data_IF_009464122939
#
_entry.id   IF_009464122939
#
_cell.length_a   1.000
_cell.length_b   1.000
_cell.length_c   1.000
_cell.angle_alpha   90.00
_cell.angle_beta   90.00
_cell.angle_gamma   90.00
#
_symmetry.space_group_name_H-M   'P 1'
#
loop_
_entity.id
_entity.type
_entity.pdbx_description
1 polymer ?
#
# COMPACT_ATOMS: atom_id res chain seq x y z
N UNK A 1 -13.96 -7.10 13.56
CA UNK A 1 -14.15 -5.21 13.90
C UNK A 1 -13.96 -4.37 13.20
N UNK A 2 -14.82 -3.19 13.27
CA UNK A 2 -14.86 -2.33 11.73
C UNK A 2 -13.42 -1.60 11.42
N UNK A 3 -12.66 -2.18 10.23
CA UNK A 3 -11.85 -1.28 9.74
C UNK A 3 -11.43 -0.01 9.19
N UNK A 4 -10.55 0.20 9.01
CA UNK A 4 -10.20 1.99 8.83
C UNK A 4 -11.32 2.64 7.72
N UNK A 5 -12.14 3.25 7.70
CA UNK A 5 -12.97 3.66 6.33
C UNK A 5 -12.59 4.82 5.80
N UNK A 6 -12.00 3.74 4.30
CA UNK A 6 -10.94 4.64 3.53
C UNK A 6 -11.70 5.49 2.63
N UNK A 7 -12.70 5.58 2.61
CA UNK A 7 -13.72 7.09 2.09
C UNK A 7 -13.30 8.07 2.99
N UNK A 8 -13.42 7.77 3.83
CA UNK A 8 -13.16 9.16 4.87
C UNK A 8 -11.72 9.61 5.37
N UNK A 9 -11.06 8.87 5.27
CA UNK A 9 -9.16 9.49 5.19
C UNK A 9 -9.13 10.81 4.17
N UNK A 10 -9.57 11.63 3.56
CA UNK A 10 -9.64 12.47 3.02
C UNK A 10 -10.57 13.64 3.35
N UNK A 11 -11.70 12.90 4.72
CA UNK A 11 -12.47 14.08 4.87
C UNK A 11 -11.92 15.06 6.05
N UNK A 12 -12.28 16.52 5.83
CA UNK A 12 -11.40 17.23 7.46
C UNK A 12 -12.59 16.29 8.51
N UNK A 13 -11.22 16.54 9.26
CA UNK A 13 -12.07 16.12 10.93
C UNK A 13 -12.92 16.84 11.53
N UNK A 14 -12.52 18.27 11.70
CA UNK A 14 -13.16 19.31 12.36
C UNK A 14 -13.92 20.61 11.47
N UNK A 15 -14.63 21.09 11.58
CA UNK A 15 -14.64 22.45 10.90
C UNK A 15 -13.62 23.45 11.00
N UNK A 16 -12.87 23.87 12.07
CA UNK A 16 -11.92 24.65 12.52
C UNK A 16 -10.67 23.99 12.53
N UNK A 17 -10.34 22.78 12.38
CA UNK A 17 -9.11 22.06 11.77
C UNK A 17 -9.11 20.83 10.93
N UNK A 18 -8.59 21.30 10.16
CA UNK A 18 -9.46 20.08 8.99
C UNK A 18 -8.17 18.65 8.73
N UNK A 19 -7.22 19.13 9.33
CA UNK A 19 -6.22 18.06 9.22
C UNK A 19 -5.68 17.37 10.48
N UNK A 20 -6.52 18.52 11.73
CA UNK A 20 -5.91 17.97 13.00
C UNK A 20 -4.55 18.19 13.61
N UNK A 21 -4.22 17.89 15.07
CA UNK A 21 -2.92 17.84 15.59
C UNK A 21 -2.20 17.16 14.51
N UNK A 22 -0.69 17.56 14.25
CA UNK A 22 0.80 17.02 13.94
C UNK A 22 0.50 15.87 15.25
N UNK A 23 0.41 14.96 15.07
CA UNK A 23 0.80 14.10 16.95
C UNK A 23 2.59 13.80 16.80
N UNK A 24 3.42 13.95 15.55
CA UNK A 24 4.60 13.88 15.62
C UNK A 24 5.37 14.92 15.99
N UNK A 25 4.92 16.13 15.85
CA UNK A 25 5.70 17.25 16.62
C UNK A 25 4.88 17.39 17.50
N UNK A 26 3.65 17.12 18.50
CA UNK A 26 3.69 16.99 19.55
C UNK A 26 4.27 16.00 20.65
N UNK A 27 4.92 15.39 20.03
CA UNK A 27 5.76 13.79 20.74
C UNK A 27 4.50 13.33 21.18
N UNK A 28 3.64 12.84 20.49
CA UNK A 28 2.80 12.24 20.80
C UNK A 28 3.25 10.43 20.98
N UNK A 29 3.09 10.02 22.25
CA UNK A 29 3.90 8.49 22.67
C UNK A 29 3.40 7.41 21.42
N UNK A 30 1.91 7.33 21.45
CA UNK A 30 1.22 6.24 20.82
C UNK A 30 1.78 6.62 19.41
N UNK A 31 1.75 7.53 18.99
CA UNK A 31 2.14 8.00 17.32
C UNK A 31 3.81 7.85 17.03
N UNK A 32 4.54 7.91 17.61
CA UNK A 32 5.52 7.98 17.57
C UNK A 32 6.08 6.49 17.78
N UNK A 33 5.61 5.53 18.59
CA UNK A 33 5.98 4.21 19.35
C UNK A 33 5.36 3.08 17.99
N UNK A 34 3.73 3.59 17.43
CA UNK A 34 3.44 3.23 16.18
C UNK A 34 4.15 2.75 14.82
N UNK A 35 4.60 4.32 14.78
CA UNK A 35 5.57 4.71 13.68
C UNK A 35 6.97 3.90 13.53
N UNK A 36 7.46 4.31 14.61
CA UNK A 36 8.42 3.38 14.96
C UNK A 36 8.74 1.98 15.16
N UNK A 37 7.92 0.80 15.62
CA UNK A 37 7.71 -0.25 15.87
C UNK A 37 6.93 -0.90 13.84
N UNK A 38 6.04 -0.22 13.74
CA UNK A 38 5.69 -0.84 12.21
C UNK A 38 6.15 -0.49 11.10
N UNK A 39 7.82 0.13 11.11
CA UNK A 39 8.54 0.46 10.10
C UNK A 39 9.35 -0.27 10.10
N UNK A 40 9.45 -0.96 11.53
CA UNK A 40 10.35 -2.57 11.65
C UNK A 40 9.94 -3.49 11.47
N UNK A 41 8.75 -3.49 10.98
CA UNK A 41 7.84 -4.96 10.84
C UNK A 41 7.82 -4.88 9.07
N UNK A 42 8.29 -3.92 8.35
CA UNK A 42 8.17 -4.11 6.85
C UNK A 42 9.34 -4.92 6.49
N UNK A 43 9.20 -5.83 5.41
CA UNK A 43 10.37 -6.57 4.90
C UNK A 43 11.18 -5.95 4.06
N UNK A 44 12.58 -6.29 4.90
CA UNK A 44 13.68 -5.50 4.27
C UNK A 44 14.08 -6.41 2.79
N UNK A 45 13.48 -7.39 2.76
CA UNK A 45 13.70 -8.59 1.87
C UNK A 45 12.41 -9.30 1.41
N UNK A 46 11.74 -9.50 0.06
CA UNK A 46 10.71 -9.93 -0.29
C UNK A 46 11.27 -11.84 -0.18
N UNK A 47 12.30 -11.92 -0.31
CA UNK A 47 13.04 -13.52 -0.52
C UNK A 47 14.19 -13.76 0.46
N UNK A 48 13.69 -14.74 0.93
CA UNK A 48 15.00 -15.35 1.86
C UNK A 48 15.14 -16.51 1.88
N UNK A 49 16.33 -17.26 1.63
CA UNK A 49 16.08 -18.93 1.50
C UNK A 49 15.16 -19.49 0.51
N UNK A 50 15.23 -19.00 -0.47
CA UNK A 50 14.18 -19.23 -1.59
C UNK A 50 12.44 -19.36 -1.28
N UNK A 51 12.86 -18.64 -0.07
CA UNK A 51 10.98 -18.50 0.39
C UNK A 51 10.61 -17.46 0.51
N UNK A 52 9.61 -17.14 -0.28
CA UNK A 52 8.92 -15.79 -0.34
C UNK A 52 8.59 -14.92 1.04
N UNK A 53 8.00 -13.66 0.99
CA UNK A 53 7.88 -13.47 2.61
C UNK A 53 6.59 -13.38 2.93
N UNK A 54 6.14 -13.91 4.01
CA UNK A 54 4.96 -14.40 4.77
C UNK A 54 4.38 -13.09 5.07
N UNK A 55 3.50 -12.42 4.46
CA UNK A 55 2.96 -11.18 5.19
C UNK A 55 1.78 -11.23 6.25
N UNK A 56 1.16 -12.83 6.15
CA UNK A 56 0.72 -13.06 7.65
C UNK A 56 1.63 -12.59 9.03
N UNK A 57 3.08 -12.62 8.90
CA UNK A 57 3.53 -12.74 10.16
C UNK A 57 3.90 -11.52 10.42
N UNK A 58 3.48 -10.18 9.82
CA UNK A 58 2.82 -8.62 10.29
C UNK A 58 1.75 -8.74 10.98
N UNK A 59 0.62 -9.56 11.26
CA UNK A 59 -0.14 -9.07 11.79
C UNK A 59 -1.14 -7.87 11.68
N UNK A 60 -1.52 -7.62 10.20
CA UNK A 60 -2.15 -6.52 9.33
C UNK A 60 -2.91 -6.38 10.12
N UNK A 61 -4.24 -6.99 10.40
CA UNK A 61 -5.38 -6.28 10.79
C UNK A 61 -4.99 -6.02 12.26
N UNK A 62 -4.08 -6.30 12.89
CA UNK A 62 -3.78 -5.75 13.96
C UNK A 62 -2.96 -4.74 14.39
N UNK A 63 -2.05 -4.15 13.13
CA UNK A 63 -1.58 -2.83 13.15
C UNK A 63 -2.98 -1.71 12.45
N UNK A 64 -3.35 -2.13 11.81
CA UNK A 64 -4.70 -1.81 10.58
C UNK A 64 -5.50 -1.49 12.65
N UNK A 65 -6.12 -1.90 13.39
CA UNK A 65 -6.80 -1.73 14.67
C UNK A 65 -6.20 -0.92 15.43
N UNK A 66 -4.74 -0.67 15.67
CA UNK A 66 -4.68 -0.05 16.50
C UNK A 66 -3.29 1.82 15.59
N UNK A 67 -4.12 1.31 14.18
CA UNK A 67 -3.45 2.94 13.61
C UNK A 67 -5.01 3.74 13.38
N UNK A 68 -6.03 2.87 13.92
CA UNK A 68 -7.28 3.42 13.37
C UNK A 68 -7.56 4.62 14.54
N UNK A 69 -6.83 4.78 15.89
CA UNK A 69 -7.38 5.55 16.47
C UNK A 69 -6.59 7.04 16.31
N UNK A 70 -5.76 6.83 15.88
CA UNK A 70 -3.79 7.76 15.58
C UNK A 70 -4.79 8.69 14.03
N UNK A 71 -5.65 7.88 13.02
CA UNK A 71 -6.16 8.43 11.97
C UNK A 71 -7.62 9.01 12.39
N UNK A 72 -7.94 8.92 13.75
CA UNK A 72 -9.53 9.15 14.40
C UNK A 72 -8.90 10.96 14.70
N UNK A 73 -7.89 10.81 14.74
CA UNK A 73 -7.05 12.52 15.63
C UNK A 73 -5.89 13.09 14.17
N UNK A 74 -5.87 12.77 13.45
CA UNK A 74 -4.79 13.44 12.54
C UNK A 74 -4.77 13.13 11.09
N UNK A 75 -4.33 14.11 10.18
CA UNK A 75 -4.18 13.31 8.32
C UNK A 75 -3.02 13.30 8.49
N UNK A 76 -2.35 12.80 8.32
CA UNK A 76 -1.10 12.57 8.37
C UNK A 76 -0.34 11.71 7.55
N UNK A 77 0.06 11.71 6.15
CA UNK A 77 0.48 11.31 5.34
C UNK A 77 1.32 10.23 5.60
N UNK A 78 2.16 10.56 6.94
CA UNK A 78 3.16 9.42 7.68
C UNK A 78 2.37 8.08 7.65
N UNK A 79 1.07 8.25 8.16
CA UNK A 79 0.39 7.23 8.70
C UNK A 79 -0.33 6.35 7.73
N UNK A 80 -1.19 7.29 6.54
CA UNK A 80 -1.25 6.91 5.42
C UNK A 80 -0.69 6.13 4.20
N UNK A 81 0.43 6.72 4.35
CA UNK A 81 1.69 5.98 3.74
C UNK A 81 2.24 4.69 4.38
N UNK A 82 2.05 4.20 5.71
CA UNK A 82 2.04 2.93 6.28
C UNK A 82 1.23 1.76 6.15
N UNK A 83 -0.55 2.67 6.01
CA UNK A 83 -1.09 1.76 5.50
C UNK A 83 -1.19 1.50 4.37
N UNK A 84 -1.32 2.22 3.36
CA UNK A 84 -1.13 1.70 2.39
C UNK A 84 0.10 0.52 2.03
N UNK A 85 0.84 0.52 2.48
CA UNK A 85 2.24 -0.33 2.54
C UNK A 85 1.81 -1.64 2.94
N UNK A 86 0.95 -1.33 4.41
CA UNK A 86 0.44 -2.82 4.68
C UNK A 86 -0.82 -3.55 4.09
N UNK A 87 -1.70 -2.49 3.23
CA UNK A 87 -2.84 -3.14 2.87
C UNK A 87 -2.17 -3.82 1.05
N UNK A 88 -1.20 -3.60 0.62
CA UNK A 88 -0.84 -4.01 -0.72
C UNK A 88 0.29 -5.19 -0.21
N UNK A 89 0.81 -5.50 0.87
CA UNK A 89 1.42 -6.58 1.09
C UNK A 89 0.28 -7.60 1.41
N UNK A 90 -1.14 -6.97 2.15
CA UNK A 90 -2.58 -8.01 2.69
C UNK A 90 -2.82 -8.44 1.21
N UNK A 91 -2.27 -7.83 -0.30
CA UNK A 91 -2.90 -7.90 -1.21
C UNK A 91 -4.46 -7.28 -1.07
N UNK A 92 -4.82 -6.48 -0.72
CA UNK A 92 -5.87 -5.52 -0.76
C UNK A 92 -6.26 -4.26 -1.38
N UNK A 93 -5.81 -4.81 -2.98
CA UNK A 93 -5.54 -3.61 -3.78
C UNK A 93 -6.62 -2.42 -3.56
N UNK A 94 -8.17 -2.54 -3.76
CA UNK A 94 -8.95 -1.82 -3.33
C UNK A 94 -8.97 -0.81 -2.55
N UNK A 95 -8.45 -1.10 -0.91
CA UNK A 95 -8.36 -0.38 0.25
C UNK A 95 -6.89 0.53 -0.26
N UNK A 96 -5.97 -0.47 -0.82
CA UNK A 96 -4.60 0.36 -1.28
C UNK A 96 -4.99 1.50 -1.94
N UNK A 97 -5.31 1.40 -2.83
CA UNK A 97 -5.90 2.08 -3.90
C UNK A 97 -6.47 3.34 -3.87
N UNK A 98 -7.73 3.16 -2.63
CA UNK A 98 -8.33 4.01 -1.84
C UNK A 98 -7.55 5.07 -0.89
N UNK A 99 -6.73 4.70 -0.33
CA UNK A 99 -5.46 5.20 0.81
C UNK A 99 -4.46 6.38 -0.48
N UNK A 100 -4.31 5.61 -1.37
CA UNK A 100 -3.63 6.78 -2.43
C UNK A 100 -4.66 7.78 -2.88
N UNK A 101 -6.02 7.28 -3.20
CA UNK A 101 -6.55 8.17 -3.41
C UNK A 101 -6.60 9.37 -2.41
N UNK A 102 -7.27 8.95 -1.10
CA UNK A 102 -7.28 9.73 0.05
C UNK A 102 -5.88 10.70 0.27
N UNK A 103 -4.32 10.07 -0.62
CA UNK A 103 -3.42 11.23 0.13
C UNK A 103 -3.39 12.03 -0.98
N UNK A 104 -3.65 11.52 -2.71
CA UNK A 104 -3.80 12.55 -3.60
C UNK A 104 -5.08 14.14 -3.11
N UNK A 105 -5.95 13.02 -2.59
CA UNK A 105 -7.34 14.24 -2.18
C UNK A 105 -6.74 15.08 -1.12
N UNK A 106 -5.98 14.77 -0.03
CA UNK A 106 -5.41 15.80 1.08
C UNK A 106 -4.36 16.84 0.35
N UNK A 107 -3.59 16.46 -0.56
CA UNK A 107 -2.59 17.39 -1.17
C UNK A 107 -3.30 17.82 -2.03
N UNK A 108 -4.25 17.78 -2.37
CA UNK A 108 -5.00 18.95 -3.69
C UNK A 108 -6.02 19.99 -2.59
N UNK A 109 -6.16 19.13 -1.96
CA UNK A 109 -7.37 20.19 -0.75
C UNK A 109 -6.79 20.85 0.10
N UNK A 110 -6.27 20.33 0.78
CA UNK A 110 -5.12 20.81 2.56
C UNK A 110 -3.81 20.98 2.41
N UNK A 111 -3.51 20.86 1.12
CA UNK A 111 -1.65 21.18 0.93
C UNK A 111 -1.24 22.02 1.90
N UNK A 112 -1.46 22.85 2.81
CA UNK A 112 -1.00 23.41 3.74
C UNK A 112 -1.09 22.78 5.49
N UNK A 113 -2.31 22.35 5.40
CA UNK A 113 -2.73 21.64 6.36
C UNK A 113 -2.28 20.29 7.00
N UNK A 114 -2.61 19.70 5.98
CA UNK A 114 -2.21 18.21 5.88
C UNK A 114 -0.39 18.00 6.46
N UNK A 115 -0.38 17.17 7.49
CA UNK A 115 1.04 16.60 8.36
C UNK A 115 1.40 15.42 7.22
N UNK A 116 3.17 15.51 7.06
CA UNK A 116 4.01 16.91 7.84
C UNK A 116 3.46 18.19 7.12
N UNK A 117 3.38 19.11 7.67
CA UNK A 117 3.36 20.51 7.25
C UNK A 117 4.41 20.60 6.72
N UNK A 118 4.76 22.28 6.27
CA UNK A 118 5.58 23.25 5.93
C UNK A 118 6.38 23.22 7.20
N UNK A 119 8.15 23.01 7.30
CA UNK A 119 9.17 23.27 8.04
C UNK A 119 10.40 23.54 7.71
N UNK A 120 10.12 25.34 7.95
CA UNK A 120 11.54 26.18 7.84
C UNK A 120 11.55 26.28 5.70
N UNK A 121 10.69 26.53 5.12
CA UNK A 121 10.17 26.98 3.93
C UNK A 121 10.59 25.40 3.03
N UNK A 122 10.22 24.56 3.62
CA UNK A 122 10.79 23.09 2.97
C UNK A 122 9.37 21.98 3.55
N UNK A 123 8.93 21.15 2.45
CA UNK A 123 8.50 20.23 2.13
C UNK A 123 9.02 18.71 2.49
N UNK A 124 10.48 18.51 2.83
CA UNK A 124 11.32 17.29 3.05
C UNK A 124 10.60 16.08 3.77
N UNK A 125 9.70 16.37 4.32
CA UNK A 125 9.43 15.09 5.25
C UNK A 125 8.32 14.72 4.54
N UNK A 126 7.73 15.16 4.48
CA UNK A 126 6.13 15.40 3.38
C UNK A 126 6.55 14.39 1.75
N UNK A 127 7.58 14.83 1.15
CA UNK A 127 7.99 14.56 -0.02
C UNK A 127 8.61 12.82 0.58
N UNK A 128 9.28 12.87 1.59
CA UNK A 128 10.28 11.56 2.37
C UNK A 128 8.58 10.40 2.23
N UNK A 129 8.15 11.10 3.49
CA UNK A 129 6.82 10.47 3.05
C UNK A 129 5.92 9.63 2.45
N UNK A 130 6.02 10.35 0.95
CA UNK A 130 5.65 9.83 -0.43
C UNK A 130 6.21 8.76 -0.65
N UNK A 131 7.73 9.26 -1.00
CA UNK A 131 9.06 8.29 -1.52
C UNK A 131 8.56 7.01 -1.02
N UNK A 132 8.46 6.89 0.29
CA UNK A 132 8.01 5.34 0.90
C UNK A 132 6.82 5.17 -0.06
N UNK A 133 6.18 5.30 -0.69
CA UNK A 133 4.94 4.10 -1.95
C UNK A 133 6.02 4.14 -3.37
N UNK A 134 7.20 4.33 -3.03
CA UNK A 134 8.04 3.59 -4.66
C UNK A 134 9.10 2.63 -4.15
N UNK A 135 9.07 2.93 -2.59
CA UNK A 135 9.86 1.75 -2.52
C UNK A 135 9.69 0.49 -2.39
N UNK A 136 10.54 -0.99 -2.73
CA UNK A 136 9.94 -2.39 -3.13
C UNK A 136 9.35 -3.04 -2.29
N UNK A 137 8.70 -2.45 -1.00
CA UNK A 137 7.54 -2.51 0.43
C UNK A 137 6.44 -2.45 -1.03
N UNK A 138 6.06 -1.65 -2.39
CA UNK A 138 4.87 -1.82 -2.67
C UNK A 138 5.29 -2.02 -3.75
N UNK A 139 6.45 -1.80 -4.30
CA UNK A 139 6.41 -1.72 -5.71
C UNK A 139 6.22 -3.60 -5.77
N UNK A 140 6.99 -4.29 -5.00
CA UNK A 140 7.27 -5.70 -5.77
C UNK A 140 5.75 -6.24 -5.23
N UNK A 141 5.06 -6.51 -4.01
CA UNK A 141 4.14 -6.96 -3.88
C UNK A 141 3.09 -6.41 -5.33
N UNK A 142 2.83 -5.48 -5.66
CA UNK A 142 1.99 -4.72 -7.10
C UNK A 142 2.37 -5.68 -7.96
N UNK A 143 3.42 -6.04 -8.32
CA UNK A 143 4.07 -7.07 -9.44
C UNK A 143 3.19 -8.59 -9.20
N UNK A 144 2.97 -8.90 -7.98
CA UNK A 144 2.77 -10.23 -7.62
C UNK A 144 1.22 -10.55 -7.70
N UNK A 145 0.67 -9.14 -7.62
CA UNK A 145 -0.82 -9.09 -7.47
C UNK A 145 -1.86 -10.18 -8.90
N UNK A 146 -2.35 -11.14 -8.34
CA UNK A 146 -2.55 -11.70 -9.19
C UNK A 146 -4.25 -10.94 -10.15
N UNK A 147 -3.65 -11.31 -11.43
CA UNK A 147 -4.47 -10.63 -12.57
C UNK A 147 -5.36 -11.39 -12.54
N UNK A 148 -5.17 -12.43 -13.06
CA UNK A 148 -6.08 -13.49 -13.53
C UNK A 148 -5.69 -15.12 -13.04
N UNK A 149 -6.71 -15.83 -12.95
CA UNK A 149 -6.35 -17.82 -12.53
C UNK A 149 -6.73 -18.55 -14.58
N UNK A 150 -5.43 -19.13 -14.71
CA UNK A 150 -5.99 -19.79 -15.30
C UNK A 150 -5.38 -21.10 -15.60
N UNK A 151 -6.64 -22.22 -16.00
CA UNK A 151 -6.08 -23.55 -15.81
C UNK A 151 -5.12 -24.19 -15.83
N UNK A 152 -4.00 -23.80 -16.96
CA UNK A 152 -3.05 -24.67 -17.51
C UNK A 152 -1.87 -23.50 -16.78
N UNK A 153 -1.46 -22.49 -16.70
CA UNK A 153 -0.61 -21.65 -15.86
C UNK A 153 -0.64 -20.95 -14.44
N UNK A 154 -1.89 -21.46 -13.44
CA UNK A 154 -2.48 -21.14 -12.46
C UNK A 154 -2.20 -19.38 -12.52
N UNK A 155 -2.17 -18.32 -11.56
CA UNK A 155 -1.89 -17.28 -11.27
C UNK A 155 -1.10 -16.87 -11.85
N UNK A 156 -1.71 -15.88 -12.91
CA UNK A 156 -1.13 -14.57 -14.11
C UNK A 156 -1.14 -13.63 -13.55
N UNK A 157 0.08 -13.06 -13.06
CA UNK A 157 0.38 -11.76 -12.15
C UNK A 157 1.58 -10.49 -13.35
N UNK A 158 1.52 -9.50 -12.91
CA UNK A 158 2.55 -8.59 -13.49
C UNK A 158 3.81 -9.37 -13.95
N UNK A 159 4.21 -9.73 -12.93
CA UNK A 159 5.80 -10.72 -12.83
C UNK A 159 5.91 -11.60 -13.69
N UNK A 160 4.50 -12.33 -13.78
CA UNK A 160 4.78 -13.51 -15.01
C UNK A 160 4.72 -12.92 -16.35
N UNK A 161 4.22 -11.67 -16.65
CA UNK A 161 4.47 -10.61 -18.07
C UNK A 161 5.91 -10.15 -17.91
N UNK A 162 6.38 -9.58 -16.60
CA UNK A 162 8.04 -9.69 -16.99
C UNK A 162 9.25 -10.72 -17.33
N UNK A 163 8.42 -11.86 -17.16
CA UNK A 163 9.61 -13.33 -17.28
C UNK A 163 9.22 -13.20 -18.58
N UNK A 164 8.05 -13.24 -19.21
CA UNK A 164 7.88 -13.56 -20.72
C UNK A 164 8.65 -12.67 -21.88
N UNK A 165 8.79 -11.30 -21.01
CA UNK A 165 9.81 -10.82 -21.81
C UNK A 165 11.47 -10.24 -21.30
N UNK A 166 11.91 -10.96 -20.36
CA UNK A 166 13.17 -11.28 -19.78
C UNK A 166 13.27 -9.69 -19.07
N UNK A 167 12.62 -8.78 -18.65
CA UNK A 167 12.35 -7.80 -17.47
C UNK A 167 12.73 -8.54 -16.59
N UNK A 168 12.53 -9.80 -15.99
CA UNK A 168 12.06 -10.64 -14.76
C UNK A 168 12.90 -12.16 -15.59
N UNK A 169 13.57 -12.63 -14.18
CA UNK A 169 13.69 -14.36 -14.33
C UNK A 169 12.80 -14.79 -13.34
N UNK A 170 12.18 -15.74 -13.93
CA UNK A 170 11.80 -17.04 -12.89
C UNK A 170 12.20 -17.43 -11.92
N UNK A 171 11.77 -17.45 -10.63
CA UNK A 171 12.36 -18.75 -9.60
C UNK A 171 11.59 -20.44 -10.02
N UNK A 172 12.78 -20.61 -9.04
CA UNK A 172 12.53 -22.41 -8.78
C UNK A 172 10.97 -22.43 -8.45
N UNK A 173 10.67 -23.36 -9.51
CA UNK A 173 9.19 -23.55 -9.41
C UNK A 173 8.15 -22.35 -9.97
N UNK A 174 8.27 -21.45 -10.17
CA UNK A 174 7.08 -20.34 -10.99
C UNK A 174 7.57 -20.67 -12.66
N UNK A 175 6.00 -20.49 -12.89
CA UNK A 175 5.32 -20.80 -14.48
C UNK A 175 6.34 -19.47 -15.24
N UNK A 176 6.78 -19.81 -16.45
CA UNK A 176 6.92 -18.45 -17.26
C UNK A 176 6.09 -18.65 -18.49
N UNK A 177 5.08 -18.74 -18.59
CA UNK A 177 4.35 -18.72 -20.29
C UNK A 177 4.91 -18.10 -21.02
N UNK A 178 4.85 -18.04 -22.70
CA UNK A 178 4.84 -16.88 -22.91
C UNK A 178 4.29 -16.11 -23.23
N UNK A 179 4.30 -14.61 -23.74
CA UNK A 179 3.65 -13.55 -23.85
C UNK A 179 2.39 -14.18 -24.39
N UNK A 180 2.23 -14.34 -25.78
CA UNK A 180 1.36 -14.65 -26.30
C UNK A 180 0.25 -15.47 -25.73
N UNK A 181 0.87 -16.52 -24.83
CA UNK A 181 -0.07 -17.24 -23.96
C UNK A 181 -0.89 -16.50 -22.93
N UNK A 182 -0.40 -15.67 -21.88
CA UNK A 182 -0.52 -14.65 -21.21
C UNK A 182 -1.59 -13.73 -21.60
N UNK A 183 -1.58 -13.71 -23.27
CA UNK A 183 -2.41 -12.52 -23.40
C UNK A 183 -3.96 -13.36 -23.54
N UNK A 184 -3.64 -14.20 -24.52
CA UNK A 184 -4.69 -15.51 -24.12
C UNK A 184 -5.40 -15.69 -23.15
N UNK A 185 -4.90 -16.10 -22.17
CA UNK A 185 -5.53 -16.20 -20.91
C UNK A 185 -6.15 -15.19 -20.11
N UNK A 186 -5.75 -14.02 -20.29
CA UNK A 186 -6.55 -12.76 -19.62
C UNK A 186 -7.30 -12.36 -21.04
N UNK A 187 -7.56 -12.62 -22.26
CA UNK A 187 -8.91 -12.86 -22.95
C UNK A 187 -9.68 -13.86 -22.38
N UNK A 188 -9.63 -14.87 -21.95
CA UNK A 188 -10.30 -16.13 -21.58
C UNK A 188 -10.81 -15.76 -20.48
N UNK A 189 -10.24 -15.14 -19.37
CA UNK A 189 -10.90 -14.44 -17.82
C UNK A 189 -12.13 -13.95 -17.91
N UNK A 190 -12.64 -14.40 -17.04
CA UNK A 190 -13.91 -13.37 -16.47
C UNK A 190 -13.85 -12.08 -16.32
N UNK A 191 -14.06 -11.01 -17.47
CA UNK A 191 -14.46 -9.80 -16.89
C UNK A 191 -14.52 -9.21 -16.03
N UNK A 192 -15.59 -10.02 -15.02
CA UNK A 192 -15.88 -9.63 -13.82
C UNK A 192 -14.92 -9.92 -12.68
N UNK A 193 -14.33 -10.73 -12.61
CA UNK A 193 -13.16 -11.21 -11.97
C UNK A 193 -11.96 -10.19 -11.90
N UNK A 194 -11.85 -9.59 -13.19
CA UNK A 194 -10.95 -8.59 -13.72
C UNK A 194 -11.53 -7.23 -13.08
N UNK A 195 -13.03 -7.36 -12.91
CA UNK A 195 -13.28 -5.70 -12.37
C UNK A 195 -12.95 -5.55 -11.09
N UNK A 196 -13.64 -6.74 -10.47
CA UNK A 196 -13.39 -6.65 -9.07
C UNK A 196 -12.20 -6.85 -8.13
N UNK A 197 -11.17 -6.72 -8.73
CA UNK A 197 -10.43 -6.33 -8.71
C UNK A 197 -9.30 -5.01 -8.19
N UNK A 198 -9.85 -3.97 -9.30
CA UNK A 198 -9.41 -2.86 -9.36
C UNK A 198 -10.05 -1.81 -8.72
N UNK A 199 -11.30 -2.19 -8.34
CA UNK A 199 -12.65 -1.41 -7.89
C UNK A 199 -13.24 -1.55 -6.30
#
# INVERSE_FOLDING_TARGET
>A
MPGIDVAALASSLSENDSCGPDLDSQGDEEFLNFVTITEGLLPSEFFRDGAPFDASTIGVDGQISRMAPLLGRTRDIRLLSLLARFLVLDRDLARFAGVIEAISRLLEVYWNEVHPREERESFSLRAAAIATLDEPTVCIPLQYMPLCEDRRFGIISFRTRMYAVGEAKPREGETAPALPAILQALQESDRSILMQRVV
#
